data_IF_992837577838
#
_entry.id   IF_992837577838
#
_cell.length_a   1.000
_cell.length_b   1.000
_cell.length_c   1.000
_cell.angle_alpha   90.00
_cell.angle_beta   90.00
_cell.angle_gamma   90.00
#
_symmetry.space_group_name_H-M   'P 1'
#
loop_
_entity.id
_entity.type
_entity.pdbx_description
1 polymer ?
#
# COMPACT_ATOMS: atom_id res chain seq x y z
N UNK A 1 18.14 27.86 -28.35
CA UNK A 1 19.01 26.92 -27.42
C UNK A 1 18.74 26.77 -25.59
N UNK A 2 17.66 26.84 -25.19
CA UNK A 2 17.40 26.71 -23.85
C UNK A 2 17.49 25.36 -23.09
N UNK A 3 17.23 24.07 -23.95
CA UNK A 3 16.83 23.11 -23.68
C UNK A 3 17.30 21.90 -22.48
N UNK A 4 18.43 22.69 -21.98
CA UNK A 4 19.86 22.01 -21.19
C UNK A 4 19.71 22.23 -19.67
N UNK A 5 19.13 23.66 -19.34
CA UNK A 5 19.08 23.88 -18.14
C UNK A 5 17.77 24.08 -17.08
N UNK A 6 16.97 23.90 -17.81
CA UNK A 6 15.84 23.09 -17.48
C UNK A 6 15.88 21.97 -17.10
N UNK A 7 15.62 21.48 -17.50
CA UNK A 7 15.78 19.16 -17.63
C UNK A 7 17.01 18.99 -16.01
N UNK A 8 17.90 20.07 -16.40
CA UNK A 8 18.86 19.93 -15.27
C UNK A 8 18.49 20.20 -13.88
N UNK A 9 17.28 21.50 -13.53
CA UNK A 9 16.83 22.07 -12.76
C UNK A 9 15.66 20.99 -11.96
N UNK A 10 14.67 20.34 -12.84
CA UNK A 10 13.88 19.57 -12.81
C UNK A 10 14.54 18.59 -12.50
N UNK A 11 15.12 17.70 -12.76
CA UNK A 11 16.15 16.84 -11.94
C UNK A 11 16.53 16.86 -9.97
N UNK A 12 17.31 17.74 -10.74
CA UNK A 12 17.23 18.23 -9.40
C UNK A 12 16.38 18.65 -8.15
N UNK A 13 15.68 19.05 -8.56
CA UNK A 13 14.26 19.00 -7.82
C UNK A 13 13.80 18.12 -7.32
N UNK A 14 14.02 17.02 -8.31
CA UNK A 14 12.75 15.68 -7.45
C UNK A 14 13.53 14.36 -7.22
N UNK A 15 15.17 14.86 -7.03
CA UNK A 15 15.97 14.31 -5.74
C UNK A 15 15.49 14.18 -4.56
N UNK A 16 14.84 15.58 -4.25
CA UNK A 16 14.64 16.10 -2.42
C UNK A 16 13.05 16.59 -2.18
N UNK A 17 11.96 15.53 -2.96
CA UNK A 17 10.84 15.71 -3.18
C UNK A 17 10.26 14.36 -2.31
N UNK A 18 9.33 14.18 -1.56
CA UNK A 18 8.60 13.87 -0.72
C UNK A 18 8.47 12.45 -2.02
N UNK A 19 8.41 11.33 -1.73
CA UNK A 19 8.60 10.40 -2.78
C UNK A 19 7.25 9.60 -2.61
N UNK A 20 6.01 9.56 -2.22
CA UNK A 20 4.57 9.35 -1.65
C UNK A 20 3.63 10.72 -2.60
N UNK A 21 4.62 11.81 -2.16
CA UNK A 21 3.91 13.28 -2.72
C UNK A 21 3.34 13.35 -3.92
N UNK A 22 4.57 12.81 -4.81
CA UNK A 22 4.85 13.29 -6.47
C UNK A 22 3.86 11.87 -6.92
N UNK A 23 3.84 10.88 -6.01
CA UNK A 23 2.65 9.59 -6.60
C UNK A 23 1.38 10.15 -6.40
N UNK A 24 1.22 10.67 -5.83
CA UNK A 24 -0.45 10.90 -5.07
C UNK A 24 -0.93 11.99 -6.26
N UNK A 25 -0.07 12.79 -6.28
CA UNK A 25 -0.56 14.07 -7.38
C UNK A 25 -0.45 13.46 -8.64
N UNK A 26 0.59 12.60 -9.43
CA UNK A 26 0.32 11.68 -10.60
C UNK A 26 -1.01 11.02 -10.80
N UNK A 27 -0.95 10.38 -9.49
CA UNK A 27 -2.35 9.42 -9.34
C UNK A 27 -3.76 10.57 -9.56
N UNK A 28 -3.83 10.93 -8.79
CA UNK A 28 -4.92 12.33 -8.87
C UNK A 28 -4.96 13.08 -10.31
N UNK A 29 -3.87 13.89 -10.66
CA UNK A 29 -3.99 15.26 -11.18
C UNK A 29 -3.69 14.82 -12.70
N UNK A 30 -2.98 13.71 -12.69
CA UNK A 30 -1.88 13.19 -14.29
C UNK A 30 -0.56 14.28 -14.09
N UNK A 31 -0.18 15.41 -13.41
CA UNK A 31 0.68 16.18 -13.04
C UNK A 31 1.56 15.57 -12.31
N UNK A 32 2.96 16.00 -12.76
CA UNK A 32 4.32 15.66 -11.87
C UNK A 32 4.62 17.24 -11.55
N UNK A 33 4.74 17.54 -10.15
CA UNK A 33 4.74 18.72 -10.01
C UNK A 33 6.09 19.80 -9.73
N UNK A 34 6.18 20.64 -10.30
CA UNK A 34 7.48 21.42 -10.72
C UNK A 34 7.71 22.09 -8.95
N UNK A 35 6.88 21.62 -7.52
CA UNK A 35 7.73 22.19 -6.61
C UNK A 35 6.59 21.20 -5.21
N UNK A 36 7.46 20.72 -4.53
CA UNK A 36 6.28 20.23 -3.21
C UNK A 36 7.11 20.79 -1.98
N UNK A 37 6.13 21.09 -1.10
CA UNK A 37 6.80 21.19 0.21
C UNK A 37 6.91 19.91 1.04
N UNK A 38 7.86 19.56 0.77
CA UNK A 38 7.84 18.27 2.32
C UNK A 38 7.37 18.65 3.21
N UNK A 39 6.75 19.38 3.98
CA UNK A 39 6.46 20.07 5.67
C UNK A 39 4.96 19.76 5.72
N UNK A 40 3.97 19.76 4.25
CA UNK A 40 2.49 19.96 4.32
C UNK A 40 2.14 18.32 3.86
N UNK A 41 1.35 17.85 4.66
CA UNK A 41 0.28 16.73 4.94
C UNK A 41 -0.99 17.65 3.90
N UNK A 42 -1.16 16.35 2.98
CA UNK A 42 -2.29 16.64 2.04
C UNK A 42 -3.07 15.80 1.82
N UNK A 43 -4.71 16.24 1.85
CA UNK A 43 -5.76 15.01 1.83
C UNK A 43 -6.37 15.56 0.88
N UNK A 44 -6.42 14.04 -0.30
CA UNK A 44 -7.04 14.13 -1.43
C UNK A 44 -8.57 13.34 -1.43
N UNK A 45 -9.48 13.41 -2.43
CA UNK A 45 -10.63 13.03 -2.42
C UNK A 45 -10.48 12.27 -3.88
N UNK A 46 -10.78 10.78 -4.45
CA UNK A 46 -11.06 10.91 -6.26
C UNK A 46 -11.74 9.81 -5.76
N UNK A 47 -12.77 9.19 -7.08
CA UNK A 47 -13.41 8.43 -7.36
C UNK A 47 -12.62 7.78 -8.85
N UNK A 48 -12.23 6.61 -8.40
CA UNK A 48 -11.73 5.95 -9.73
C UNK A 48 -12.43 4.05 -9.97
N UNK A 49 -12.75 3.85 -11.25
CA UNK A 49 -13.19 2.55 -11.60
C UNK A 49 -12.12 0.97 -11.41
N UNK A 50 -11.64 0.25 -10.62
CA UNK A 50 -10.76 -0.54 -10.11
C UNK A 50 -11.87 -1.71 -10.34
N UNK A 51 -11.19 -2.65 -11.14
CA UNK A 51 -11.46 -4.40 -11.43
C UNK A 51 -13.38 -3.63 -12.04
N UNK A 52 -13.86 -2.66 -12.95
CA UNK A 52 -15.06 -2.22 -13.26
C UNK A 52 -15.79 -2.11 -11.82
N UNK A 53 -15.29 -2.45 -10.84
CA UNK A 53 -16.05 -1.19 -9.64
C UNK A 53 -15.92 -0.10 -9.15
N UNK A 54 -16.63 0.84 -8.85
CA UNK A 54 -16.49 1.71 -8.37
C UNK A 54 -15.64 1.83 -7.09
N UNK A 55 -14.78 2.79 -6.44
CA UNK A 55 -13.79 2.86 -5.72
C UNK A 55 -13.56 4.74 -5.03
N UNK A 56 -14.04 5.12 -4.23
CA UNK A 56 -13.60 6.06 -3.68
C UNK A 56 -12.39 6.34 -2.80
N UNK A 57 -11.36 6.98 -3.21
CA UNK A 57 -10.01 6.95 -2.38
C UNK A 57 -10.29 8.11 -1.45
N UNK A 58 -9.53 8.06 0.01
CA UNK A 58 -9.83 9.39 0.67
C UNK A 58 -8.10 8.73 1.19
N UNK A 59 -7.46 9.56 0.65
CA UNK A 59 -5.76 9.34 0.26
C UNK A 59 -5.25 10.74 1.06
N UNK A 60 -4.43 10.28 2.24
CA UNK A 60 -3.46 11.11 2.89
C UNK A 60 -2.03 10.98 2.64
N UNK A 61 -1.44 11.96 1.93
CA UNK A 61 -0.25 12.16 1.46
C UNK A 61 0.27 12.34 3.11
N UNK A 62 1.29 12.27 3.76
CA UNK A 62 1.91 12.23 4.88
C UNK A 62 3.34 12.53 4.65
N UNK A 63 3.83 13.75 5.32
CA UNK A 63 4.91 14.65 5.25
C UNK A 63 6.26 13.77 5.45
N UNK A 64 6.94 13.86 4.63
CA UNK A 64 8.02 12.88 4.85
C UNK A 64 9.47 13.09 6.32
N UNK A 65 9.35 14.65 6.55
CA UNK A 65 9.83 14.94 7.76
C UNK A 65 9.21 14.22 9.10
N UNK A 66 9.81 14.39 10.07
CA UNK A 66 9.67 13.85 11.29
C UNK A 66 8.40 14.19 11.90
N UNK A 67 7.44 13.59 11.58
CA UNK A 67 5.58 13.94 11.78
C UNK A 67 5.85 13.93 13.50
N UNK A 68 4.76 14.44 13.93
CA UNK A 68 4.77 13.98 15.65
C UNK A 68 4.49 12.23 15.43
N UNK A 69 4.87 11.57 16.59
CA UNK A 69 4.31 10.41 16.75
C UNK A 69 2.85 10.49 17.23
N UNK A 70 2.01 11.38 17.53
CA UNK A 70 1.09 11.28 17.53
C UNK A 70 0.14 11.07 16.47
N UNK A 71 0.38 12.47 15.43
CA UNK A 71 -0.53 12.12 14.63
C UNK A 71 -0.15 11.18 13.44
N UNK A 72 0.90 10.23 13.54
CA UNK A 72 1.58 9.23 12.85
C UNK A 72 0.88 8.00 13.29
N UNK A 73 0.45 8.18 14.72
CA UNK A 73 -0.54 6.86 15.35
C UNK A 73 -1.78 7.26 15.19
N UNK A 74 -2.17 7.96 14.73
CA UNK A 74 -3.65 8.59 14.43
C UNK A 74 -4.21 8.13 12.84
N UNK A 75 -3.37 8.07 11.92
CA UNK A 75 -3.59 8.12 10.57
C UNK A 75 -3.37 6.70 10.48
N UNK A 76 -2.80 5.87 11.29
CA UNK A 76 -1.70 4.30 11.33
C UNK A 76 -3.64 3.54 11.91
N UNK A 77 -4.21 4.20 12.70
CA UNK A 77 -5.05 3.88 13.49
C UNK A 77 -6.66 3.51 12.69
N UNK A 78 -6.75 5.01 11.84
CA UNK A 78 -7.46 4.86 10.80
C UNK A 78 -7.23 4.32 9.67
N UNK A 79 -6.28 4.05 8.98
CA UNK A 79 -5.86 3.75 7.54
C UNK A 79 -6.50 2.23 7.48
N UNK A 80 -7.60 2.01 6.38
CA UNK A 80 -8.21 0.75 5.69
C UNK A 80 -6.55 -0.04 5.04
N UNK A 81 -5.56 0.62 4.23
CA UNK A 81 -4.21 0.32 3.74
C UNK A 81 -3.43 1.28 3.79
N UNK A 82 -2.30 0.61 3.58
CA UNK A 82 -0.66 1.23 3.26
C UNK A 82 -0.10 1.08 2.38
N UNK A 83 0.01 2.56 1.45
CA UNK A 83 1.12 2.55 0.91
C UNK A 83 2.82 2.72 0.97
N UNK A 84 3.40 2.01 1.32
CA UNK A 84 5.13 1.93 2.00
C UNK A 84 5.98 2.61 0.97
N UNK A 85 6.14 3.95 0.30
CA UNK A 85 7.04 3.92 -0.38
C UNK A 85 8.75 4.16 -0.12
N UNK A 86 9.83 3.73 -1.10
CA UNK A 86 11.15 4.30 -0.76
C UNK A 86 11.69 5.24 -1.96
N UNK A 87 12.72 5.47 -2.05
CA UNK A 87 13.19 5.55 -3.51
C UNK A 87 14.66 4.74 -3.72
N UNK A 88 14.34 3.84 -5.14
CA UNK A 88 15.48 3.32 -5.50
C UNK A 88 16.73 3.61 -5.81
N UNK A 89 17.16 5.54 -5.74
CA UNK A 89 18.33 5.89 -5.46
C UNK A 89 18.81 6.30 -3.79
N UNK A 90 17.56 5.86 -2.81
CA UNK A 90 18.29 6.23 -1.74
C UNK A 90 18.00 4.79 -0.44
N UNK A 91 19.48 4.17 -0.60
CA UNK A 91 19.10 3.38 0.69
C UNK A 91 18.97 3.68 1.67
N UNK A 92 18.92 4.95 2.77
CA UNK A 92 18.50 5.11 3.86
C UNK A 92 16.95 5.14 3.65
N UNK A 93 16.06 5.53 2.49
CA UNK A 93 14.60 5.46 2.73
C UNK A 93 14.43 4.06 2.42
N UNK A 94 14.81 2.71 1.94
CA UNK A 94 14.60 1.52 1.90
C UNK A 94 14.57 1.14 3.50
N UNK A 95 16.07 1.57 4.23
CA UNK A 95 15.96 0.79 5.26
C UNK A 95 14.71 1.43 6.58
N UNK A 96 14.45 2.95 6.24
CA UNK A 96 13.82 3.22 6.58
C UNK A 96 11.85 3.11 6.67
N UNK A 97 11.86 2.40 5.23
CA UNK A 97 10.66 1.42 4.83
C UNK A 97 10.63 0.24 5.31
N UNK A 98 11.54 -0.26 5.58
CA UNK A 98 11.93 -1.80 6.27
C UNK A 98 11.78 -1.35 7.89
N UNK A 99 10.98 -0.06 8.55
CA UNK A 99 10.78 0.02 9.84
C UNK A 99 9.65 0.46 9.89
N UNK A 100 8.66 0.65 8.55
CA UNK A 100 7.08 1.11 8.71
C UNK A 100 5.74 -0.11 9.58
N UNK A 101 6.23 -1.23 8.90
CA UNK A 101 5.38 -2.68 9.08
C UNK A 101 5.65 -2.83 10.78
N UNK A 102 6.15 -2.24 11.53
CA UNK A 102 6.70 -2.72 12.91
C UNK A 102 5.68 -1.64 13.25
N UNK A 103 6.17 -0.28 13.28
CA UNK A 103 5.43 0.93 13.60
C UNK A 103 3.76 0.62 13.40
N UNK A 104 3.41 0.37 12.11
CA UNK A 104 1.66 -0.02 12.09
C UNK A 104 1.49 -1.01 13.12
N UNK A 105 2.32 -2.08 13.35
CA UNK A 105 1.59 -3.32 14.33
C UNK A 105 1.98 -2.69 15.95
N UNK A 106 2.74 -1.81 16.42
CA UNK A 106 2.52 -1.41 17.17
C UNK A 106 1.10 -0.46 17.67
N UNK A 107 0.65 0.32 16.43
CA UNK A 107 -0.27 0.94 16.76
C UNK A 107 -1.54 0.12 16.62
N UNK A 108 -1.55 -0.72 15.14
CA UNK A 108 -2.76 -1.82 15.29
C UNK A 108 -3.03 -2.91 15.91
N UNK A 109 -1.86 -3.62 16.23
CA UNK A 109 -1.60 -4.84 17.11
C UNK A 109 -2.29 -5.97 16.14
N UNK A 110 -2.21 -6.01 14.71
CA UNK A 110 -2.07 -7.15 13.69
C UNK A 110 -1.62 -6.44 12.62
N UNK A 111 -0.83 -7.79 11.86
CA UNK A 111 0.06 -7.78 10.56
C UNK A 111 -1.65 -8.17 9.50
N UNK A 112 -2.59 -9.03 9.78
CA UNK A 112 -3.56 -8.25 8.84
C UNK A 112 -3.78 -7.13 8.28
N UNK A 113 -3.14 -5.91 7.65
CA UNK A 113 -3.28 -5.19 7.43
C UNK A 113 -2.83 -4.96 5.46
N UNK A 114 -3.70 -4.48 5.00
CA UNK A 114 -3.39 -4.38 3.36
C UNK A 114 -2.33 -3.24 3.38
N UNK A 115 -1.26 -3.90 2.17
CA UNK A 115 -0.01 -3.19 2.52
C UNK A 115 0.67 -3.19 1.16
N UNK A 116 1.04 -2.46 0.77
CA UNK A 116 1.88 -2.26 -0.77
C UNK A 116 3.18 -1.71 -0.85
N UNK A 117 4.15 -2.55 -0.78
CA UNK A 117 5.62 -2.04 -1.02
C UNK A 117 5.77 -1.15 -2.35
N UNK A 118 6.46 -0.06 -2.43
CA UNK A 118 6.57 0.71 -3.65
C UNK A 118 8.29 0.89 -3.68
N UNK A 119 9.00 0.91 -4.53
CA UNK A 119 10.07 1.42 -4.82
C UNK A 119 10.45 2.67 -6.05
N UNK A 120 10.44 3.93 -5.38
CA UNK A 120 10.01 4.62 -6.66
C UNK A 120 11.35 5.15 -7.32
N UNK A 121 11.39 6.36 -8.35
CA UNK A 121 11.97 6.96 -8.78
C UNK A 121 13.11 5.39 -9.93
N UNK A 122 12.64 4.93 -10.79
CA UNK A 122 13.59 3.50 -11.60
C UNK A 122 13.94 4.24 -12.91
N UNK A 123 13.23 5.49 -13.21
CA UNK A 123 13.52 6.17 -14.18
C UNK A 123 15.16 6.77 -14.33
N UNK A 124 15.41 6.68 -12.83
CA UNK A 124 17.01 7.01 -12.82
C UNK A 124 17.61 5.99 -12.19
N UNK A 125 17.23 4.69 -12.89
CA UNK A 125 18.63 3.62 -13.07
C UNK A 125 20.10 3.71 -12.35
N UNK A 126 20.90 4.61 -13.27
CA UNK A 126 22.04 4.82 -13.54
C UNK A 126 22.32 5.02 -11.87
N UNK A 127 21.67 5.66 -11.02
CA UNK A 127 21.93 6.22 -9.50
C UNK A 127 21.00 4.77 -8.73
N UNK A 128 20.81 4.24 -8.67
CA UNK A 128 20.27 2.81 -8.26
C UNK A 128 21.03 2.42 -6.73
N UNK A 129 20.52 2.47 -6.09
CA UNK A 129 21.00 2.09 -4.80
C UNK A 129 20.58 0.59 -4.34
N UNK A 130 19.19 0.45 -4.38
CA UNK A 130 18.44 -0.97 -4.07
C UNK A 130 18.27 -1.37 -5.03
N UNK A 131 18.30 -2.63 -5.17
CA UNK A 131 17.84 -3.50 -6.35
C UNK A 131 16.93 -3.84 -6.00
N UNK A 132 16.25 -4.42 -7.38
CA UNK A 132 15.12 -5.02 -7.73
C UNK A 132 14.56 -6.64 -6.62
N UNK A 133 15.56 -7.03 -6.49
CA UNK A 133 15.46 -8.37 -5.73
C UNK A 133 15.56 -7.81 -4.03
N UNK A 134 16.33 -6.67 -3.33
CA UNK A 134 16.61 -6.44 -2.77
C UNK A 134 14.56 -5.95 -1.72
N UNK A 135 13.89 -5.21 -2.94
CA UNK A 135 12.26 -4.52 -2.68
C UNK A 135 11.05 -5.72 -2.66
N UNK A 136 11.51 -6.96 -3.65
CA UNK A 136 10.79 -8.07 -3.88
C UNK A 136 11.49 -8.81 -2.56
N UNK A 137 12.46 -8.83 -2.21
CA UNK A 137 12.52 -9.78 -0.88
C UNK A 137 12.21 -9.19 0.60
N UNK A 138 12.34 -7.34 0.44
CA UNK A 138 11.50 -7.33 1.39
C UNK A 138 9.63 -7.25 1.61
N UNK A 139 9.09 -6.91 0.22
CA UNK A 139 8.09 -7.85 0.15
C UNK A 139 7.28 -8.81 0.68
N UNK A 140 8.46 -9.89 0.33
CA UNK A 140 8.08 -11.26 0.26
C UNK A 140 8.27 -11.69 2.06
N UNK A 141 8.60 -10.69 2.54
CA UNK A 141 8.70 -10.92 4.37
C UNK A 141 7.61 -10.25 4.88
N UNK A 142 7.47 -9.25 3.79
CA UNK A 142 5.75 -8.51 4.31
C UNK A 142 5.10 -9.14 3.74
N UNK A 143 4.34 -10.23 3.36
CA UNK A 143 3.57 -10.95 2.62
C UNK A 143 2.51 -9.61 2.30
N UNK A 144 3.00 -8.62 1.28
CA UNK A 144 2.24 -7.65 0.50
C UNK A 144 2.73 -7.78 -1.34
N UNK A 145 1.74 -6.94 -1.99
CA UNK A 145 2.60 -6.13 -3.28
C UNK A 145 3.58 -5.63 -3.27
N UNK A 146 4.12 -5.74 -4.45
CA UNK A 146 5.52 -4.75 -4.34
C UNK A 146 5.50 -4.32 -5.74
N UNK A 147 5.93 -3.35 -6.46
CA UNK A 147 5.26 -2.59 -7.32
C UNK A 147 6.85 -1.60 -7.89
N UNK A 148 7.53 -1.54 -8.89
CA UNK A 148 8.69 -0.07 -8.90
C UNK A 148 7.89 0.37 -9.78
N UNK A 149 7.95 2.07 -9.45
CA UNK A 149 7.51 3.21 -9.85
C UNK A 149 8.32 4.33 -10.45
N UNK A 150 7.90 5.16 -11.41
CA UNK A 150 8.21 6.46 -11.88
C UNK A 150 7.38 7.74 -11.51
N UNK A 151 7.44 7.96 -10.37
CA UNK A 151 6.03 9.42 -10.86
C UNK A 151 6.21 10.24 -11.85
N UNK A 152 7.39 10.60 -12.18
CA UNK A 152 7.88 11.71 -13.10
C UNK A 152 7.59 10.41 -14.49
N UNK A 153 7.60 9.62 -15.04
CA UNK A 153 6.97 9.12 -16.42
C UNK A 153 5.60 8.24 -16.02
N UNK A 154 4.56 8.63 -14.90
CA UNK A 154 4.03 7.98 -15.07
C UNK A 154 3.77 6.09 -14.91
N UNK A 155 4.95 5.83 -14.46
CA UNK A 155 5.65 4.61 -14.87
C UNK A 155 4.59 3.62 -13.30
N UNK A 156 4.04 2.60 -13.48
CA UNK A 156 3.21 2.13 -12.91
C UNK A 156 2.53 2.60 -11.16
N UNK A 157 2.08 3.78 -11.63
CA UNK A 157 1.50 4.67 -10.23
C UNK A 157 -0.26 4.14 -10.06
N UNK A 158 -0.77 3.86 -11.33
CA UNK A 158 -2.35 3.51 -10.95
C UNK A 158 -2.32 2.30 -10.38
N UNK A 159 -0.96 1.09 -10.98
CA UNK A 159 -1.19 0.03 -10.30
C UNK A 159 -0.79 -0.33 -9.17
N UNK A 160 -0.10 0.54 -8.58
CA UNK A 160 0.72 0.57 -6.98
C UNK A 160 -1.36 0.63 -6.47
N UNK A 161 -1.79 1.72 -6.72
CA UNK A 161 -3.01 2.40 -5.99
C UNK A 161 -3.85 1.19 -6.43
N UNK A 162 -4.07 0.56 -7.09
CA UNK A 162 -5.10 -0.14 -7.59
C UNK A 162 -4.65 -1.60 -6.92
N UNK A 163 -3.63 -1.68 -6.36
CA UNK A 163 -2.39 -3.15 -5.80
C UNK A 163 -3.38 -3.12 -4.46
N UNK A 164 -3.45 -1.86 -3.94
CA UNK A 164 -3.73 -1.18 -2.44
C UNK A 164 -5.49 -1.66 -2.65
N UNK A 165 -6.05 -1.19 -3.30
CA UNK A 165 -7.58 -1.18 -3.21
C UNK A 165 -7.93 -2.79 -3.17
N UNK A 166 -7.13 -3.24 -4.21
CA UNK A 166 -7.54 -5.10 -4.31
C UNK A 166 -6.96 -5.70 -2.63
N UNK A 167 -5.90 -5.34 -2.20
CA UNK A 167 -5.59 -6.26 -1.04
C UNK A 167 -6.68 -5.91 -0.16
N UNK A 168 -7.24 -4.27 0.10
CA UNK A 168 -8.39 -3.70 1.03
C UNK A 168 -9.68 -4.59 1.01
N UNK A 169 -9.97 -4.87 -0.29
CA UNK A 169 -11.02 -5.45 -0.60
C UNK A 169 -11.04 -7.39 -0.28
N UNK A 170 -9.98 -7.79 -0.70
CA UNK A 170 -9.95 -8.95 -0.65
C UNK A 170 -9.92 -9.40 1.11
N UNK A 171 -9.18 -8.19 2.22
CA UNK A 171 -9.62 -8.61 3.45
C UNK A 171 -11.08 -8.41 3.97
N UNK A 172 -11.63 -7.29 3.03
CA UNK A 172 -13.38 -7.17 3.71
C UNK A 172 -13.79 -8.19 3.04
N UNK A 173 -13.89 -9.13 1.95
CA UNK A 173 -14.47 -9.98 1.70
C UNK A 173 -14.27 -11.70 2.15
N UNK A 174 -13.24 -11.65 3.42
CA UNK A 174 -12.73 -12.41 4.40
C UNK A 174 -13.59 -12.67 4.98
N UNK A 175 -14.93 -14.00 5.39
CA UNK A 175 -15.60 -13.89 6.69
C UNK A 175 -14.71 -13.89 7.84
N UNK A 176 -15.54 -12.89 8.78
CA UNK A 176 -14.83 -12.77 9.79
C UNK A 176 -14.24 -14.29 10.68
N UNK A 177 -13.02 -14.42 11.68
CA UNK A 177 -12.87 -15.66 12.54
C UNK A 177 -13.77 -16.28 13.03
N UNK A 178 -14.92 -15.21 13.58
CA UNK A 178 -16.60 -15.83 14.04
C UNK A 178 -16.99 -16.34 12.80
N UNK A 179 -17.82 -15.82 11.77
CA UNK A 179 -18.55 -16.83 11.03
C UNK A 179 -17.87 -17.71 10.37
N UNK A 180 -16.58 -17.93 10.41
CA UNK A 180 -15.87 -19.11 9.94
C UNK A 180 -15.63 -20.22 11.33
N UNK A 181 -15.78 -19.66 12.67
CA UNK A 181 -16.23 -20.53 13.86
C UNK A 181 -17.52 -21.14 13.73
N UNK A 182 -18.75 -20.38 13.54
CA UNK A 182 -20.11 -20.59 13.51
C UNK A 182 -20.56 -21.51 12.36
N UNK A 183 -20.01 -21.12 10.98
CA UNK A 183 -20.05 -22.13 9.55
C UNK A 183 -19.44 -23.44 9.89
N UNK A 184 -18.27 -23.38 10.63
CA UNK A 184 -17.53 -24.90 11.14
C UNK A 184 -18.52 -25.38 12.47
N UNK A 185 -19.20 -24.83 13.14
CA UNK A 185 -20.00 -25.80 13.93
C UNK A 185 -21.05 -25.92 13.79
N UNK A 186 -21.66 -25.30 12.44
CA UNK A 186 -22.94 -25.79 11.79
C UNK A 186 -22.65 -26.93 10.63
N UNK A 187 -21.52 -27.00 10.10
CA UNK A 187 -21.12 -28.18 9.67
C UNK A 187 -20.92 -29.08 10.07
N UNK A 188 -20.42 -28.91 11.51
CA UNK A 188 -20.57 -30.33 12.30
C UNK A 188 -22.12 -30.70 12.80
N UNK A 189 -22.58 -30.07 12.96
CA UNK A 189 -23.73 -30.42 13.46
C UNK A 189 -24.81 -30.85 12.30
N UNK A 190 -24.81 -30.63 11.16
CA UNK A 190 -25.14 -31.27 10.04
C UNK A 190 -25.31 -32.67 9.82
N UNK A 191 -23.52 -32.64 10.24
CA UNK A 191 -22.67 -34.09 10.05
C UNK A 191 -23.65 -35.33 10.85
N UNK A 192 -23.45 -34.64 12.51
CA UNK A 192 -23.86 -35.47 13.31
C UNK A 192 -25.42 -35.90 13.04
N UNK A 193 -26.17 -34.96 12.86
CA UNK A 193 -27.91 -34.89 12.58
C UNK A 193 -27.75 -36.68 11.54
N UNK A 194 -27.04 -36.24 10.63
CA UNK A 194 -26.55 -37.14 9.47
C UNK A 194 -27.09 -38.59 9.60
N UNK A 195 -25.66 -38.62 10.53
CA UNK A 195 -25.33 -39.81 11.01
C UNK A 195 -25.81 -40.57 12.33
N UNK A 196 -27.14 -39.59 13.05
CA UNK A 196 -27.82 -40.30 13.84
C UNK A 196 -29.28 -41.07 13.44
N UNK A 197 -29.34 -39.76 11.98
CA UNK A 197 -30.41 -39.75 11.29
C UNK A 197 -30.19 -41.77 10.58
N UNK A 198 -28.90 -41.77 9.90
CA UNK A 198 -29.05 -43.09 9.23
C UNK A 198 -28.72 -44.29 10.34
N UNK A 199 -28.23 -43.95 11.53
CA UNK A 199 -27.96 -44.96 12.40
C UNK A 199 -29.81 -45.13 12.96
N UNK A 200 -30.81 -44.91 12.69
CA UNK A 200 -32.25 -44.76 13.20
C UNK A 200 -32.90 -45.57 12.16
N UNK A 201 -32.50 -44.88 10.75
CA UNK A 201 -32.54 -46.30 9.58
C UNK A 201 -32.31 -47.29 9.40
N UNK A 202 -30.88 -48.02 10.10
CA UNK A 202 -30.43 -49.19 10.10
C UNK A 202 -31.14 -50.06 11.12
N UNK A 203 -31.84 -49.73 12.41
CA UNK A 203 -31.83 -50.02 13.23
C UNK A 203 -33.72 -50.88 13.05
N UNK A 204 -34.48 -50.29 11.94
CA UNK A 204 -36.02 -50.59 11.43
C UNK A 204 -35.51 -51.76 10.66
#
# INVERSE_FOLDING_TARGET
>A
MLRGKEKKEGKRKYENEGYISAMTMQFISHQFPDYHDPTIEDAYKTQVRIDNEPAYLDILDTAGQAEFTAMREQYMRGGEGFIICYSVTDRQSFQEAAKFKELIFQVRHTYEIPLVLVGNKIDLEQFRQVSTEEGLSLAREYNCAFFETSAALRFCIDDAFHGLVREIRKKESMPSLMEKKLKRKDSLWKKLKGSLKKKRENMT
#
